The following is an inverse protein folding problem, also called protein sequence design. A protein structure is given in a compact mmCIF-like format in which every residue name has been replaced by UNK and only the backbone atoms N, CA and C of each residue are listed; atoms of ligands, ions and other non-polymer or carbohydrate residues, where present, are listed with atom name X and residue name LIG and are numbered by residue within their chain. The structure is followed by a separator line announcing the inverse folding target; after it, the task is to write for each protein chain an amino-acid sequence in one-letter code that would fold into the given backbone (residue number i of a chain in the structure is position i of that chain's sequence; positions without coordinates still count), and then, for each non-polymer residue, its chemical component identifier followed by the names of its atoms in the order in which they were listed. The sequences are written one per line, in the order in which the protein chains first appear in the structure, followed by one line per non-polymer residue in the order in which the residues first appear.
data_IF_386014689706
#
_entry.id   IF_386014689706
#
_cell.length_a   1.000
_cell.length_b   1.000
_cell.length_c   1.000
_cell.angle_alpha   90.00
_cell.angle_beta   90.00
_cell.angle_gamma   90.00
#
_symmetry.space_group_name_H-M   'P 1'
#
loop_
_entity.id
_entity.type
_entity.pdbx_description
1 polymer ?
#
# COMPACT_ATOMS: atom_id res chain seq x y z
N UNK A 1 -5.91 15.87 -13.96
CA UNK A 1 -4.22 15.46 -13.31
C UNK A 1 -3.52 14.42 -14.12
N UNK A 2 -2.41 15.21 -14.53
CA UNK A 2 -1.32 14.62 -15.36
C UNK A 2 -0.71 13.39 -14.38
N UNK A 3 -0.08 12.36 -14.71
CA UNK A 3 0.98 11.41 -13.59
C UNK A 3 1.75 11.18 -14.98
N UNK A 4 3.18 11.12 -14.34
CA UNK A 4 4.66 10.45 -15.28
C UNK A 4 5.15 9.75 -13.92
N UNK A 5 5.65 8.27 -14.70
CA UNK A 5 6.24 7.85 -13.92
C UNK A 5 7.82 7.37 -14.32
N UNK A 6 8.70 7.56 -13.71
CA UNK A 6 10.04 7.46 -13.64
C UNK A 6 10.79 6.46 -13.15
N UNK A 7 12.00 6.15 -13.18
CA UNK A 7 12.86 5.02 -12.71
C UNK A 7 13.39 5.44 -11.01
N UNK A 8 13.17 6.20 -10.74
CA UNK A 8 13.14 7.23 -9.08
C UNK A 8 12.52 8.04 -8.95
N UNK A 9 11.40 8.42 -9.69
CA UNK A 9 10.53 9.46 -9.01
C UNK A 9 9.33 9.40 -9.88
N UNK A 10 8.02 10.59 -9.33
CA UNK A 10 6.74 10.29 -9.86
C UNK A 10 6.49 11.91 -10.29
N UNK A 11 6.53 12.76 -11.16
CA UNK A 11 6.15 14.08 -11.47
C UNK A 11 3.96 13.82 -11.20
N UNK A 12 3.84 14.78 -10.72
CA UNK A 12 2.34 14.94 -10.68
C UNK A 12 2.23 16.40 -10.92
N UNK A 13 1.24 16.73 -12.04
CA UNK A 13 0.77 17.70 -12.35
C UNK A 13 -1.21 17.86 -11.68
N UNK A 14 -1.22 18.49 -10.86
CA UNK A 14 -2.66 18.78 -10.57
C UNK A 14 -3.37 19.82 -10.09
N UNK A 15 -4.71 19.85 -9.50
CA UNK A 15 -4.71 21.57 -8.86
C UNK A 15 -4.31 22.46 -8.19
N UNK A 16 -3.31 21.53 -7.16
CA UNK A 16 -2.44 22.13 -6.54
C UNK A 16 -0.85 22.74 -6.94
N UNK A 17 -0.87 22.29 -8.14
CA UNK A 17 0.40 22.34 -8.96
C UNK A 17 1.46 21.42 -8.90
N UNK A 18 2.28 21.63 -9.90
CA UNK A 18 3.49 20.55 -10.06
C UNK A 18 4.89 19.93 -8.91
N UNK A 19 4.37 18.63 -9.00
CA UNK A 19 5.05 18.32 -7.81
C UNK A 19 6.00 17.06 -8.35
N UNK A 20 7.22 16.44 -7.82
CA UNK A 20 7.95 15.84 -8.12
C UNK A 20 7.99 14.75 -6.05
N UNK A 21 7.90 13.18 -6.47
CA UNK A 21 7.56 12.11 -5.62
C UNK A 21 8.63 10.96 -5.56
N UNK A 22 8.62 11.02 -4.74
CA UNK A 22 9.65 9.25 -4.54
C UNK A 22 9.52 9.01 -3.41
N UNK A 23 10.24 7.46 -3.58
CA UNK A 23 9.96 6.74 -1.92
C UNK A 23 11.77 6.69 -1.75
N UNK A 24 12.15 6.47 -0.52
CA UNK A 24 13.41 6.09 -0.17
C UNK A 24 13.40 5.54 0.71
N UNK A 25 13.46 3.79 0.61
CA UNK A 25 12.91 3.28 1.38
C UNK A 25 11.67 3.24 2.48
N UNK A 26 11.73 3.86 3.72
CA UNK A 26 10.18 3.98 4.42
C UNK A 26 10.02 5.31 4.40
N UNK A 27 11.08 6.11 3.53
CA UNK A 27 10.85 8.01 3.47
C UNK A 27 9.90 7.85 2.55
N UNK A 28 9.16 9.14 2.53
CA UNK A 28 8.05 9.31 1.19
C UNK A 28 8.29 10.81 1.33
N UNK A 29 8.78 11.41 0.19
CA UNK A 29 9.07 12.80 -0.40
C UNK A 29 8.16 12.84 -1.45
N UNK A 30 7.49 14.42 -1.02
CA UNK A 30 7.09 14.88 -2.51
C UNK A 30 7.52 16.67 -1.97
N UNK A 31 7.67 16.83 -3.01
CA UNK A 31 7.94 18.77 -3.00
C UNK A 31 7.26 19.42 -4.28
N UNK A 32 6.92 20.37 -4.21
CA UNK A 32 5.99 21.41 -4.99
C UNK A 32 7.35 21.66 -6.03
N UNK A 33 7.10 21.95 -7.11
CA UNK A 33 8.53 22.19 -8.17
C UNK A 33 7.80 23.21 -8.99
N UNK A 34 9.02 23.64 -10.15
CA UNK A 34 8.56 24.76 -10.92
C UNK A 34 8.76 23.96 -12.29
N UNK A 35 8.53 24.20 -13.19
CA UNK A 35 8.30 23.34 -15.01
C UNK A 35 9.89 23.39 -15.13
N UNK A 36 10.59 24.53 -14.85
CA UNK A 36 12.63 24.23 -15.12
C UNK A 36 13.00 22.73 -14.13
N UNK A 37 12.73 22.65 -13.35
CA UNK A 37 12.87 21.34 -12.26
C UNK A 37 12.46 20.23 -12.86
N UNK A 38 11.25 20.39 -13.28
CA UNK A 38 10.33 18.76 -13.76
C UNK A 38 11.21 19.13 -14.81
N UNK A 39 11.14 19.86 -15.53
CA UNK A 39 11.88 19.37 -17.41
C UNK A 39 13.16 18.96 -16.98
N UNK A 40 14.06 19.74 -15.61
CA UNK A 40 15.60 19.05 -16.24
C UNK A 40 15.00 17.77 -15.08
N UNK A 41 14.51 17.31 -14.56
CA UNK A 41 14.35 16.16 -14.09
C UNK A 41 14.35 14.83 -14.97
N UNK A 42 12.65 15.28 -16.33
CA UNK A 42 12.67 14.92 -17.22
C UNK A 42 14.09 14.43 -17.78
N UNK A 43 14.82 14.84 -18.40
CA UNK A 43 16.22 14.30 -19.21
C UNK A 43 16.86 13.19 -18.94
N UNK A 44 17.16 13.01 -17.78
CA UNK A 44 17.73 11.76 -17.61
C UNK A 44 18.02 11.35 -16.64
N UNK A 45 18.24 9.83 -15.79
CA UNK A 45 18.50 9.26 -14.45
C UNK A 45 18.90 10.20 -13.54
N UNK A 46 20.24 10.37 -14.23
CA UNK A 46 21.23 11.41 -13.52
C UNK A 46 20.29 12.93 -13.08
N UNK A 47 20.05 13.51 -14.20
CA UNK A 47 19.37 15.31 -13.91
C UNK A 47 18.60 14.83 -12.88
N UNK A 48 17.45 13.53 -12.74
CA UNK A 48 16.54 13.48 -12.32
C UNK A 48 17.07 13.46 -10.56
N UNK A 49 18.56 12.83 -10.37
CA UNK A 49 19.08 12.27 -8.90
C UNK A 49 19.44 13.62 -8.82
N UNK A 50 19.97 15.02 -9.56
CA UNK A 50 20.30 15.88 -9.11
C UNK A 50 19.28 17.04 -8.94
N UNK A 51 18.19 16.86 -9.33
CA UNK A 51 17.06 17.32 -8.79
C UNK A 51 16.70 17.32 -7.79
N UNK A 52 16.32 16.00 -7.63
CA UNK A 52 16.05 14.86 -5.73
C UNK A 52 16.84 15.47 -4.98
N UNK A 53 18.29 15.95 -5.07
CA UNK A 53 19.18 16.08 -4.12
C UNK A 53 18.89 17.60 -3.85
N UNK A 54 19.20 18.48 -4.95
CA UNK A 54 18.71 19.45 -5.06
C UNK A 54 17.17 20.09 -3.86
N UNK A 55 16.32 19.61 -3.89
CA UNK A 55 15.05 19.60 -3.30
C UNK A 55 15.08 19.09 -1.94
N UNK A 56 15.81 18.09 -1.39
CA UNK A 56 16.51 17.52 0.31
C UNK A 56 16.93 18.76 0.18
N UNK A 57 18.09 18.98 -0.51
CA UNK A 57 19.43 19.94 0.12
C UNK A 57 19.46 21.55 -0.26
N UNK A 58 18.21 21.75 -0.30
CA UNK A 58 18.60 23.39 -1.22
C UNK A 58 19.68 23.54 -1.73
N UNK A 59 20.68 22.90 -2.45
CA UNK A 59 21.95 23.14 -3.45
C UNK A 59 22.14 21.80 -4.16
N UNK A 60 22.82 22.32 -5.19
CA UNK A 60 23.65 20.66 -6.61
C UNK A 60 24.24 20.14 -5.23
N UNK A 61 24.17 18.73 -6.16
CA UNK A 61 25.33 18.17 -5.84
C UNK A 61 26.81 18.14 -6.34
N UNK A 62 27.52 17.97 -5.30
CA UNK A 62 29.47 17.86 -5.98
C UNK A 62 29.80 16.30 -6.43
N UNK A 63 30.68 16.03 -7.14
CA UNK A 63 31.02 15.03 -7.59
C UNK A 63 31.50 13.91 -6.53
N UNK A 64 30.67 12.33 -6.69
CA UNK A 64 30.57 11.80 -5.76
C UNK A 64 29.40 11.84 -5.09
N UNK A 65 28.62 12.85 -4.75
CA UNK A 65 27.76 12.69 -3.89
C UNK A 65 26.20 11.67 -4.30
N UNK A 66 26.01 12.04 -5.75
CA UNK A 66 25.23 10.99 -6.24
C UNK A 66 25.24 9.38 -6.24
N UNK A 67 26.29 9.10 -5.61
CA UNK A 67 26.91 7.23 -6.06
C UNK A 67 26.08 6.51 -4.95
N UNK A 68 25.91 7.45 -3.83
CA UNK A 68 24.99 6.39 -2.94
C UNK A 68 23.37 7.23 -2.47
N UNK A 69 23.75 8.52 -3.12
CA UNK A 69 22.12 9.22 -2.38
C UNK A 69 20.66 8.65 -2.24
N UNK A 70 20.59 8.17 -3.62
CA UNK A 70 19.10 7.26 -3.21
C UNK A 70 19.02 5.64 -3.51
N UNK A 71 20.50 5.51 -3.18
CA UNK A 71 20.34 4.09 -2.31
C UNK A 71 19.63 3.84 -0.78
N UNK A 72 19.29 2.78 -0.92
CA UNK A 72 18.91 2.10 0.59
C UNK A 72 18.89 0.91 0.91
N UNK A 73 19.66 0.28 2.10
CA UNK A 73 19.45 -1.00 2.59
C UNK A 73 18.39 -1.73 2.77
N UNK A 74 17.15 -1.04 2.72
CA UNK A 74 15.42 -1.42 3.20
C UNK A 74 15.61 -2.40 2.16
N UNK A 75 15.13 -4.07 1.89
CA UNK A 75 14.35 -4.48 1.37
C UNK A 75 12.80 -3.91 1.55
N UNK A 76 12.05 -4.12 0.30
CA UNK A 76 10.68 -4.15 0.63
C UNK A 76 9.88 -5.71 0.08
N UNK A 77 8.94 -6.09 0.70
CA UNK A 77 8.41 -7.14 0.55
C UNK A 77 6.85 -6.98 0.74
N UNK A 78 6.27 -6.84 -0.87
CA UNK A 78 4.75 -6.65 -0.51
C UNK A 78 4.06 -7.56 -0.59
N UNK A 79 2.97 -7.87 0.26
CA UNK A 79 2.02 -8.72 0.51
C UNK A 79 0.51 -8.01 0.33
N UNK A 80 -0.37 -8.46 0.63
CA UNK A 80 -2.10 -8.00 0.22
C UNK A 80 -2.12 -7.45 1.85
N UNK A 81 -2.14 -5.83 1.28
CA UNK A 81 -2.93 -5.03 2.67
C UNK A 81 -1.63 -4.84 3.49
N UNK A 82 -0.16 -5.40 3.16
CA UNK A 82 0.88 -4.86 3.96
C UNK A 82 2.19 -4.50 2.95
N UNK A 83 3.34 -4.37 4.03
CA UNK A 83 4.17 -3.81 3.05
C UNK A 83 5.67 -4.49 4.18
N UNK A 84 6.26 -5.23 4.12
CA UNK A 84 7.56 -5.47 5.35
C UNK A 84 8.98 -4.66 4.86
N UNK A 85 9.31 -4.18 5.57
CA UNK A 85 10.69 -3.75 5.58
C UNK A 85 11.73 -4.51 5.98
N UNK A 86 12.98 -4.82 5.71
CA UNK A 86 13.72 -5.36 6.30
C UNK A 86 14.87 -4.68 6.21
N UNK A 87 15.71 -3.87 7.19
CA UNK A 87 16.82 -3.19 7.36
C UNK A 87 17.87 -3.71 8.12
N UNK A 88 18.90 -3.93 7.60
CA UNK A 88 20.02 -4.67 8.61
C UNK A 88 19.66 -5.46 9.73
N UNK A 89 18.52 -6.64 9.24
CA UNK A 89 18.53 -7.67 9.97
C UNK A 89 17.20 -7.47 10.87
N UNK A 90 16.19 -6.49 11.32
CA UNK A 90 15.32 -5.80 11.60
C UNK A 90 13.70 -5.82 10.81
N UNK A 91 13.10 -6.03 10.90
CA UNK A 91 12.08 -6.36 10.26
C UNK A 91 10.59 -5.86 10.51
N UNK A 92 9.95 -4.81 10.15
CA UNK A 92 8.57 -4.19 9.94
C UNK A 92 7.73 -4.23 8.86
N UNK A 93 6.79 -4.54 9.55
CA UNK A 93 4.97 -4.33 8.95
C UNK A 93 4.67 -2.84 9.03
N UNK A 94 4.29 -2.60 7.70
CA UNK A 94 3.68 -1.27 7.40
C UNK A 94 2.11 -1.65 7.10
N UNK A 95 1.24 -1.19 7.47
CA UNK A 95 -0.39 -1.49 7.57
C UNK A 95 -0.98 -0.48 7.23
N UNK A 96 -1.69 -0.26 6.18
CA UNK A 96 -2.85 0.97 5.73
C UNK A 96 -3.91 0.58 6.39
N UNK A 97 -4.36 1.49 7.42
CA UNK A 97 -5.61 1.88 8.22
C UNK A 97 -6.38 2.71 7.53
N UNK A 98 -7.62 2.40 7.22
CA UNK A 98 -8.45 3.21 6.74
C UNK A 98 -9.45 3.78 8.20
N UNK A 99 -8.91 5.14 8.38
CA UNK A 99 -8.99 5.36 9.23
C UNK A 99 -11.32 6.62 9.14
N UNK A 100 -11.93 6.01 8.52
CA UNK A 100 -13.32 6.48 8.17
C UNK A 100 -13.54 6.95 7.54
N UNK A 101 -12.55 6.77 6.15
CA UNK A 101 -12.95 7.80 4.92
C UNK A 101 -12.61 9.49 4.52
N UNK A 102 -11.48 9.80 5.67
CA UNK A 102 -10.54 10.73 5.79
C UNK A 102 -9.19 10.98 5.40
N UNK A 103 -8.77 9.84 6.06
CA UNK A 103 -7.19 9.61 5.59
C UNK A 103 -6.72 7.80 6.00
N UNK A 104 -6.09 7.36 5.13
CA UNK A 104 -5.43 6.60 4.99
C UNK A 104 -4.27 6.64 5.48
N UNK A 105 -4.23 6.13 6.96
CA UNK A 105 -2.79 6.28 8.14
C UNK A 105 -2.17 5.62 7.61
N UNK A 106 -0.65 5.50 7.36
CA UNK A 106 0.19 3.88 7.29
C UNK A 106 0.55 3.96 8.75
N UNK A 107 0.42 2.50 9.43
CA UNK A 107 0.83 2.03 10.70
C UNK A 107 2.16 1.21 10.85
N UNK A 108 3.12 1.21 11.46
CA UNK A 108 4.59 0.59 11.79
C UNK A 108 4.44 -0.38 12.68
N UNK A 109 4.53 -1.55 12.73
CA UNK A 109 5.15 -2.65 13.67
C UNK A 109 6.05 -3.34 13.61
N UNK A 110 6.93 -3.57 14.37
CA UNK A 110 8.05 -4.36 14.77
C UNK A 110 7.49 -5.68 14.72
N UNK A 111 8.27 -6.67 13.86
CA UNK A 111 8.10 -7.84 13.73
C UNK A 111 9.23 -8.87 13.67
N UNK A 112 9.32 -10.06 14.05
CA UNK A 112 10.45 -10.95 13.93
C UNK A 112 10.91 -11.33 12.49
N UNK A 113 11.99 -12.02 12.33
CA UNK A 113 12.30 -13.13 11.05
C UNK A 113 11.04 -14.16 10.81
N UNK A 114 10.50 -14.68 11.63
CA UNK A 114 9.86 -15.89 11.62
C UNK A 114 8.21 -15.36 11.10
N UNK A 115 7.83 -13.96 12.05
CA UNK A 115 6.37 -13.12 11.49
C UNK A 115 6.86 -13.38 10.13
N UNK A 116 7.83 -12.09 9.44
CA UNK A 116 8.16 -11.84 7.79
C UNK A 116 7.81 -13.54 7.56
N UNK A 117 8.57 -14.56 7.63
CA UNK A 117 8.26 -16.14 6.49
C UNK A 117 6.98 -16.26 6.54
N UNK A 118 6.42 -16.75 7.51
CA UNK A 118 5.09 -17.06 8.10
C UNK A 118 3.91 -15.58 6.88
N UNK A 119 4.22 -14.05 7.00
CA UNK A 119 3.26 -13.51 6.28
C UNK A 119 3.58 -13.63 4.98
N UNK A 120 4.49 -14.10 4.08
CA UNK A 120 4.96 -14.11 2.97
C UNK A 120 5.09 -15.72 2.48
N UNK A 121 4.32 -16.55 3.09
CA UNK A 121 3.97 -18.08 2.61
C UNK A 121 2.74 -17.90 1.99
N UNK A 122 1.53 -17.17 2.54
CA UNK A 122 0.01 -17.43 2.47
C UNK A 122 -0.53 -15.69 2.54
N UNK A 123 -1.47 -15.86 1.75
CA UNK A 123 -2.51 -14.52 2.28
C UNK A 123 -2.82 -14.65 3.36
N UNK A 124 -3.49 -15.67 3.96
CA UNK A 124 -4.27 -15.68 5.12
C UNK A 124 -3.23 -15.54 6.03
N UNK A 125 -1.77 -16.03 5.71
CA UNK A 125 -0.79 -16.02 6.99
C UNK A 125 -0.35 -15.16 7.06
N UNK A 126 -0.07 -14.13 6.37
CA UNK A 126 -0.31 -12.85 5.91
C UNK A 126 -0.77 -12.17 6.39
N UNK A 127 -2.07 -12.36 6.79
CA UNK A 127 -3.54 -11.40 7.40
C UNK A 127 -3.56 -12.42 8.60
N UNK A 128 -3.23 -13.10 9.28
CA UNK A 128 -2.99 -13.63 10.55
C UNK A 128 -1.78 -12.93 10.98
N UNK A 129 -0.38 -12.80 10.59
CA UNK A 129 0.19 -12.21 11.19
C UNK A 129 0.13 -10.32 11.41
N UNK A 130 -1.14 -9.61 10.41
CA UNK A 130 -1.17 -8.69 10.46
C UNK A 130 -2.22 -8.00 11.72
N UNK A 131 -2.92 -9.09 11.87
CA UNK A 131 -3.65 -9.34 13.27
C UNK A 131 -2.76 -9.37 14.56
N UNK A 132 -1.79 -10.22 14.50
CA UNK A 132 -0.87 -10.38 15.51
C UNK A 132 -0.37 -9.77 15.62
N UNK A 133 0.20 -8.67 14.94
CA UNK A 133 1.35 -7.06 15.06
C UNK A 133 0.45 -5.88 15.95
N UNK A 134 -0.44 -5.87 15.04
CA UNK A 134 -1.68 -4.79 15.13
C UNK A 134 -2.19 -5.12 16.96
N UNK A 135 -2.89 -6.46 17.15
CA UNK A 135 -3.70 -6.82 18.55
C UNK A 135 -2.49 -7.50 19.57
N UNK A 136 -1.34 -7.96 19.35
CA UNK A 136 -0.56 -8.95 20.10
C UNK A 136 -1.32 -10.41 20.28
N UNK A 137 -2.38 -10.34 19.36
CA UNK A 137 -3.23 -12.13 19.55
C UNK A 137 -3.23 -12.42 17.97
N UNK A 138 -3.17 -14.13 18.19
CA UNK A 138 -3.24 -14.48 16.75
C UNK A 138 -5.43 -14.56 16.73
N UNK A 139 -5.50 -14.47 15.45
CA UNK A 139 -6.46 -14.82 15.24
C UNK A 139 -7.52 -16.24 15.73
N UNK A 140 -8.67 -16.25 16.23
CA UNK A 140 -9.26 -17.61 16.58
C UNK A 140 -9.24 -18.68 15.30
N UNK A 141 -8.69 -20.14 15.63
CA UNK A 141 -9.10 -20.99 14.95
C UNK A 141 -10.15 -21.13 14.14
N UNK A 142 -11.52 -20.86 14.75
CA UNK A 142 -12.86 -21.18 14.74
C UNK A 142 -13.59 -19.53 13.73
N UNK A 143 -12.71 -18.53 14.20
CA UNK A 143 -12.93 -17.46 12.94
C UNK A 143 -13.58 -18.19 11.36
N UNK A 144 -12.96 -19.04 10.93
CA UNK A 144 -13.30 -19.03 9.35
C UNK A 144 -14.87 -19.58 9.86
N UNK A 145 -15.59 -19.97 10.36
CA UNK A 145 -17.11 -20.22 10.26
C UNK A 145 -18.00 -19.01 11.22
N UNK A 146 -17.10 -18.18 11.78
CA UNK A 146 -17.94 -16.75 11.87
C UNK A 146 -17.99 -15.95 11.20
N UNK A 147 -16.55 -16.19 10.17
CA UNK A 147 -16.53 -15.17 8.65
C UNK A 147 -17.51 -15.72 7.87
N UNK A 148 -17.31 -17.14 7.65
CA UNK A 148 -18.60 -17.97 6.86
C UNK A 148 -19.79 -17.71 6.80
N UNK A 149 -20.26 -17.45 8.35
CA UNK A 149 -21.78 -16.86 8.77
C UNK A 149 -21.71 -15.57 8.19
N UNK A 150 -20.60 -14.46 9.02
CA UNK A 150 -21.15 -13.01 8.48
C UNK A 150 -20.76 -12.66 6.61
N UNK A 151 -20.27 -13.31 5.87
CA UNK A 151 -20.15 -13.50 4.78
C UNK A 151 -21.22 -14.19 3.64
N UNK A 152 -22.17 -15.06 4.28
CA UNK A 152 -23.39 -15.23 4.24
C UNK A 152 -24.31 -14.07 4.18
N UNK A 153 -24.38 -13.42 5.34
CA UNK A 153 -25.41 -12.66 5.64
C UNK A 153 -25.13 -11.75 4.84
N UNK A 154 -23.64 -10.61 4.87
CA UNK A 154 -23.44 -9.92 4.08
C UNK A 154 -22.42 -10.46 2.98
N UNK A 155 -22.80 -10.72 1.88
CA UNK A 155 -21.55 -11.03 0.32
C UNK A 155 -21.16 -9.94 0.09
N UNK A 156 -21.73 -8.45 -0.15
CA UNK A 156 -21.04 -7.41 -0.12
C UNK A 156 -19.78 -7.34 0.19
N UNK A 157 -19.75 -8.02 1.37
CA UNK A 157 -17.99 -8.04 2.06
C UNK A 157 -17.23 -9.06 1.20
N UNK A 158 -17.96 -9.75 0.68
CA UNK A 158 -17.14 -11.00 0.25
C UNK A 158 -15.83 -9.97 -0.82
N UNK A 159 -16.25 -9.31 -1.57
CA UNK A 159 -15.50 -8.13 -2.70
C UNK A 159 -14.18 -7.40 -2.00
N UNK A 160 -14.28 -7.10 -0.68
CA UNK A 160 -12.76 -6.26 -0.08
C UNK A 160 -11.97 -7.54 0.01
N UNK A 161 -12.06 -8.51 0.10
CA UNK A 161 -10.64 -9.23 0.21
C UNK A 161 -11.16 -10.61 -0.60
N UNK A 162 -11.26 -10.75 -1.57
CA UNK A 162 -11.93 -12.13 -2.17
C UNK A 162 -10.60 -12.93 -2.59
N UNK A 163 -10.02 -13.27 -2.35
CA UNK A 163 -8.60 -14.18 -2.50
C UNK A 163 -9.26 -14.77 -0.97
N UNK A 164 -8.77 -14.16 -0.47
CA UNK A 164 -8.99 -14.85 1.08
C UNK A 164 -9.88 -15.04 1.25
N UNK A 165 -11.17 -14.62 0.77
CA UNK A 165 -12.64 -15.35 0.95
C UNK A 165 -12.81 -16.53 0.19
N UNK A 166 -12.02 -16.74 -0.97
CA UNK A 166 -11.61 -18.44 -1.78
C UNK A 166 -11.43 -19.45 -0.93
N UNK A 167 -10.93 -18.66 -0.03
CA UNK A 167 -10.39 -19.79 0.81
C UNK A 167 -11.21 -20.38 1.46
N UNK A 168 -11.93 -19.69 2.27
CA UNK A 168 -13.21 -20.03 2.75
C UNK A 168 -14.38 -21.16 2.35
N UNK A 169 -14.07 -20.87 0.92
CA UNK A 169 -15.06 -21.55 0.45
C UNK A 169 -15.35 -22.26 -0.21
N UNK A 170 -16.07 -23.26 -0.79
CA UNK A 170 -15.97 -24.16 -2.56
C UNK A 170 -16.35 -22.97 -3.37
N UNK A 171 -15.66 -23.40 -4.60
CA UNK A 171 -15.57 -22.81 -6.21
C UNK A 171 -16.96 -22.13 -6.20
N UNK A 172 -18.16 -23.13 -6.31
CA UNK A 172 -19.27 -22.87 -6.25
C UNK A 172 -20.05 -21.72 -5.13
N UNK A 173 -19.88 -22.06 -4.10
CA UNK A 173 -20.66 -21.02 -2.75
C UNK A 173 -19.66 -19.76 -3.13
N UNK A 174 -18.43 -19.44 -3.43
CA UNK A 174 -17.76 -18.46 -3.64
C UNK A 174 -18.08 -17.96 -4.72
N UNK A 175 -18.40 -18.20 -5.85
CA UNK A 175 -19.16 -17.32 -6.88
C UNK A 175 -20.59 -17.10 -6.80
N UNK A 176 -21.24 -18.18 -5.89
CA UNK A 176 -22.65 -17.65 -5.59
C UNK A 176 -22.77 -16.50 -4.53
N UNK A 177 -22.01 -16.31 -3.85
CA UNK A 177 -21.91 -15.07 -2.98
C UNK A 177 -21.43 -13.64 -3.64
N UNK A 178 -20.00 -13.92 -4.56
CA UNK A 178 -20.04 -12.61 -5.27
C UNK A 178 -21.01 -12.27 -5.76
N UNK A 179 -21.47 -13.14 -6.63
CA UNK A 179 -22.96 -12.71 -7.47
C UNK A 179 -23.86 -11.61 -6.72
N UNK A 180 -24.31 -12.28 -5.61
CA UNK A 180 -24.81 -11.76 -4.49
C UNK A 180 -24.40 -10.61 -4.22
N UNK A 181 -23.10 -10.34 -3.60
CA UNK A 181 -22.59 -9.07 -3.18
C UNK A 181 -22.94 -8.02 -4.16
N UNK A 182 -22.30 -8.52 -5.66
CA UNK A 182 -22.28 -7.57 -6.33
C UNK A 182 -24.13 -6.67 -6.57
N UNK A 183 -24.97 -7.79 -6.26
CA UNK A 183 -26.25 -7.31 -6.90
C UNK A 183 -26.58 -6.15 -5.37
N UNK A 184 -26.61 -6.74 -4.20
CA UNK A 184 -26.18 -5.83 -3.02
C UNK A 184 -25.87 -4.15 -3.28
N UNK A 185 -24.98 -4.49 -3.15
CA UNK A 185 -23.69 -3.22 -3.83
C UNK A 185 -24.46 -2.27 -4.61
N UNK A 186 -24.89 -3.25 -6.03
CA UNK A 186 -25.46 -2.33 -6.60
C UNK A 186 -26.74 -1.55 -6.09
N UNK A 187 -28.42 -2.15 -5.71
CA UNK A 187 -29.12 -1.89 -4.59
C UNK A 187 -28.55 -0.64 -3.58
N UNK A 188 -27.58 -0.77 -2.67
CA UNK A 188 -27.35 0.53 -2.04
C UNK A 188 -26.73 1.47 -2.42
N UNK A 189 -25.90 1.43 -4.08
CA UNK A 189 -25.23 2.71 -4.94
C UNK A 189 -26.92 3.00 -5.51
N UNK A 190 -28.04 2.28 -5.70
CA UNK A 190 -28.82 3.05 -6.83
C UNK A 190 -29.71 3.70 -4.75
N UNK A 191 -30.15 3.15 -4.18
CA UNK A 191 -30.55 3.76 -2.80
C UNK A 191 -30.58 5.11 -2.19
N UNK A 192 -28.50 5.51 -2.20
CA UNK A 192 -28.10 6.28 -1.95
C UNK A 192 -28.08 7.40 -2.90
N UNK A 193 -28.51 7.38 -4.56
CA UNK A 193 -28.31 8.17 -5.03
C UNK A 193 -30.18 8.91 -5.65
N UNK A 194 -30.63 7.59 -4.75
CA UNK A 194 -32.42 8.33 -4.95
C UNK A 194 -32.88 9.06 -3.50
N UNK A 195 -32.32 8.64 -2.64
CA UNK A 195 -32.35 9.67 -1.59
C UNK A 195 -31.12 11.07 -1.45
N UNK A 196 -30.71 11.62 -2.30
CA UNK A 196 -29.60 12.45 -2.79
C UNK A 196 -29.97 13.65 -3.55
#
# INVERSE_FOLDING_TARGET
MEFEKYKYHYIFDDVLGLRIVWDRGKEHFSYFVNEELAEKSRKSDKDALEVMFYLENKRWPKEGELENYNKTDVKEYIGDGFIIYEEKGKYEIRIEKDCGGAAVKPVFYPITKELKEKALKSQRDGYEVVIYAETGRWPLKDQDEVDREFLREYPEFILKNPELNKELFSEEEFNHLVALGKERKKQKEQEKEENK
#
